data_IF_508154906276
#
_entry.id   IF_508154906276
#
_cell.length_a   1.000
_cell.length_b   1.000
_cell.length_c   1.000
_cell.angle_alpha   90.00
_cell.angle_beta   90.00
_cell.angle_gamma   90.00
#
_symmetry.space_group_name_H-M   'P 1'
#
loop_
_entity.id
_entity.type
_entity.pdbx_description
1 polymer ?
#
# COMPACT_ATOMS: atom_id res chain seq x y z
N UNK A 1 -4.81 -17.04 -2.31
CA UNK A 1 -3.42 -17.74 -2.47
C UNK A 1 -2.80 -16.67 -1.93
N UNK A 2 -1.44 -16.79 -0.70
CA UNK A 2 -0.48 -15.92 -0.47
C UNK A 2 0.63 -15.93 -1.56
N UNK A 3 0.62 -15.18 -1.99
CA UNK A 3 1.83 -15.21 -2.97
C UNK A 3 3.19 -15.04 -2.36
N UNK A 4 3.79 -16.05 -2.50
CA UNK A 4 5.24 -16.37 -2.38
C UNK A 4 6.73 -15.22 -2.83
N UNK A 5 6.48 -14.20 -2.26
CA UNK A 5 7.47 -13.02 -2.78
C UNK A 5 8.95 -13.63 -2.70
N UNK A 6 9.24 -14.17 -1.60
CA UNK A 6 10.49 -15.05 -1.71
C UNK A 6 10.31 -16.49 -1.28
N UNK A 7 11.78 -17.31 -1.71
CA UNK A 7 11.97 -18.62 -1.50
C UNK A 7 12.39 -19.22 -0.09
N UNK A 8 12.36 -18.25 0.87
CA UNK A 8 12.42 -18.31 2.01
C UNK A 8 12.34 -17.21 2.69
N UNK A 9 11.08 -16.85 3.07
CA UNK A 9 10.46 -15.93 4.24
C UNK A 9 11.32 -16.06 5.61
N UNK A 10 12.08 -15.52 6.23
CA UNK A 10 12.61 -15.70 7.32
C UNK A 10 11.98 -14.86 8.81
N UNK A 11 10.83 -14.06 8.17
CA UNK A 11 10.32 -12.97 8.93
C UNK A 11 8.86 -13.46 9.75
N UNK A 12 8.61 -14.06 9.96
CA UNK A 12 7.34 -14.73 10.44
C UNK A 12 6.60 -13.46 11.60
N UNK A 13 7.35 -13.03 11.89
CA UNK A 13 6.78 -12.03 13.32
C UNK A 13 6.93 -10.98 12.33
N UNK A 14 7.52 -10.24 11.42
CA UNK A 14 7.43 -8.64 10.68
C UNK A 14 5.80 -9.27 9.98
N UNK A 15 6.04 -10.51 9.31
CA UNK A 15 4.71 -10.53 8.33
C UNK A 15 3.65 -11.01 9.39
N UNK A 16 3.64 -11.62 10.13
CA UNK A 16 2.24 -11.25 11.26
C UNK A 16 1.57 -10.26 11.40
N UNK A 17 3.13 -8.94 11.80
CA UNK A 17 2.41 -7.57 12.10
C UNK A 17 1.54 -7.16 11.49
N UNK A 18 2.42 -7.15 9.70
CA UNK A 18 2.17 -6.15 8.55
C UNK A 18 0.23 -7.35 8.19
N UNK A 19 0.39 -8.63 8.42
CA UNK A 19 -0.93 -8.83 8.11
C UNK A 19 -2.05 -8.29 8.96
N UNK A 20 -1.56 -8.22 10.74
CA UNK A 20 -2.48 -7.69 11.32
C UNK A 20 -2.84 -6.21 11.27
N UNK A 21 -2.08 -5.82 10.37
CA UNK A 21 -2.35 -4.35 10.25
C UNK A 21 -3.32 -3.75 8.91
N UNK A 22 -3.52 -4.41 8.13
CA UNK A 22 -3.92 -4.76 6.72
C UNK A 22 -4.77 -3.50 6.57
N UNK A 23 -6.11 -4.40 7.33
CA UNK A 23 -7.02 -3.38 7.00
C UNK A 23 -7.14 -1.92 7.63
N UNK A 24 -6.62 -1.90 8.73
CA UNK A 24 -6.37 -0.42 9.20
C UNK A 24 -5.38 0.15 8.15
N UNK A 25 -4.39 -0.20 7.83
CA UNK A 25 -3.63 0.68 7.10
C UNK A 25 -4.25 1.09 5.88
N UNK A 26 -4.83 0.20 5.34
CA UNK A 26 -5.44 0.43 3.99
C UNK A 26 -6.84 1.45 3.69
N UNK A 27 -7.40 1.09 5.28
CA UNK A 27 -8.56 2.27 5.52
C UNK A 27 -7.58 3.46 5.80
N UNK A 28 -6.83 4.08 6.39
CA UNK A 28 -6.19 5.14 6.81
C UNK A 28 -5.76 5.59 5.17
N UNK A 29 -5.04 4.76 4.30
CA UNK A 29 -5.02 4.98 2.97
C UNK A 29 -5.90 5.93 1.94
N UNK A 30 -7.03 5.42 2.42
CA UNK A 30 -7.97 5.65 1.29
C UNK A 30 -8.95 7.25 1.81
N UNK A 31 -8.31 7.17 3.19
CA UNK A 31 -8.76 8.67 3.57
C UNK A 31 -7.92 9.79 3.36
N UNK A 32 -6.82 8.89 3.29
CA UNK A 32 -5.44 10.08 2.50
C UNK A 32 -5.75 10.42 1.04
N UNK A 33 -6.26 9.57 0.22
CA UNK A 33 -6.58 9.89 -0.79
C UNK A 33 -7.26 10.53 -1.20
N UNK A 34 -8.32 10.28 -0.21
CA UNK A 34 -9.99 11.15 -0.47
C UNK A 34 -9.20 12.77 -0.51
N UNK A 35 -8.63 12.97 0.99
CA UNK A 35 -8.69 14.32 1.50
C UNK A 35 -7.24 14.65 0.40
N UNK A 36 -6.56 14.07 -0.11
CA UNK A 36 -5.36 14.76 -1.24
C UNK A 36 -5.76 14.89 -2.50
N UNK A 37 -7.17 14.25 -2.64
CA UNK A 37 -7.98 14.56 -4.09
C UNK A 37 -8.27 15.89 -3.91
N UNK A 38 -9.39 16.14 -2.48
CA UNK A 38 -10.50 17.17 -2.41
C UNK A 38 -8.95 18.55 -2.77
N UNK A 39 -7.81 18.46 -1.68
CA UNK A 39 -6.80 19.44 -2.12
C UNK A 39 -6.32 19.79 -3.21
N UNK A 40 -6.30 18.94 -3.86
CA UNK A 40 -5.62 19.18 -5.37
C UNK A 40 -6.76 19.70 -6.76
N UNK A 41 -7.90 19.18 -6.60
CA UNK A 41 -9.21 19.28 -7.26
C UNK A 41 -9.98 19.85 -7.11
N UNK A 42 -10.43 20.14 -5.45
CA UNK A 42 -11.22 21.08 -5.02
C UNK A 42 -10.63 22.15 -4.03
N UNK A 43 -9.84 23.24 -4.31
CA UNK A 43 -8.87 23.75 -3.24
C UNK A 43 -10.37 25.35 -2.85
N UNK A 44 -11.56 24.87 -3.85
CA UNK A 44 -12.23 25.94 -2.94
C UNK A 44 -13.48 25.21 -2.68
N UNK A 45 -13.36 24.51 -2.26
CA UNK A 45 -14.50 23.45 -1.13
C UNK A 45 -15.68 23.01 -1.83
N UNK A 46 -15.59 23.19 -3.09
CA UNK A 46 -17.38 23.58 -3.49
C UNK A 46 -17.60 22.34 -4.16
N UNK A 47 -18.52 21.95 -3.21
CA UNK A 47 -18.80 19.97 -3.46
C UNK A 47 -19.95 20.15 -4.69
N UNK A 48 -19.43 19.54 -5.75
CA UNK A 48 -20.07 18.43 -6.86
C UNK A 48 -20.41 17.20 -6.33
N UNK A 49 -21.78 16.46 -7.02
CA UNK A 49 -22.17 15.35 -6.97
C UNK A 49 -21.22 14.15 -6.83
N UNK A 50 -20.06 14.56 -8.04
CA UNK A 50 -18.78 13.86 -7.90
C UNK A 50 -17.99 13.59 -6.41
N UNK A 51 -17.51 14.89 -5.96
CA UNK A 51 -16.44 14.95 -5.01
C UNK A 51 -17.95 14.38 -3.30
N UNK A 52 -19.46 14.77 -3.67
CA UNK A 52 -19.50 14.53 -2.76
C UNK A 52 -19.80 12.72 -2.51
N UNK A 53 -19.82 12.20 -3.68
CA UNK A 53 -19.87 10.65 -3.92
C UNK A 53 -18.41 10.23 -3.03
N UNK A 54 -17.75 11.00 -3.54
CA UNK A 54 -16.65 10.41 -3.02
C UNK A 54 -15.95 10.46 -1.16
N UNK A 55 -16.38 11.57 -0.79
CA UNK A 55 -16.54 11.95 0.25
C UNK A 55 -17.58 11.11 1.23
N UNK A 56 -18.59 10.44 0.66
CA UNK A 56 -19.58 10.01 1.57
C UNK A 56 -19.27 8.34 1.43
N UNK A 57 -18.38 7.96 0.62
CA UNK A 57 -18.26 6.44 0.25
C UNK A 57 -17.29 6.23 1.45
N UNK A 58 -17.97 4.70 1.78
CA UNK A 58 -17.43 4.10 3.21
C UNK A 58 -17.25 2.91 2.79
N UNK A 59 -16.13 2.00 2.90
CA UNK A 59 -15.30 0.62 2.63
C UNK A 59 -16.11 -0.22 3.08
N UNK A 60 -16.83 -1.09 2.17
CA UNK A 60 -17.41 -2.21 3.13
C UNK A 60 -16.43 -3.45 2.45
N UNK A 61 -15.76 -3.31 1.74
CA UNK A 61 -14.06 -4.79 1.60
C UNK A 61 -13.23 -3.81 0.89
N UNK A 62 -11.73 -3.36 1.86
CA UNK A 62 -10.87 -3.38 0.50
C UNK A 62 -9.81 -4.75 -0.36
N UNK A 63 -10.87 -5.87 -0.61
CA UNK A 63 -10.05 -6.48 -0.89
C UNK A 63 -9.17 -5.90 -2.56
N UNK A 64 -9.28 -5.72 -3.20
CA UNK A 64 -9.03 -4.95 -4.16
C UNK A 64 -7.63 -4.49 -3.93
N UNK A 65 -7.14 -3.96 -2.89
CA UNK A 65 -6.55 -2.76 -2.46
C UNK A 65 -5.04 -4.13 -2.25
N UNK A 66 -5.42 -5.48 -1.34
CA UNK A 66 -4.84 -6.22 -0.90
C UNK A 66 -3.70 -6.96 -1.49
N UNK A 67 -3.50 -7.15 -2.56
CA UNK A 67 -2.40 -7.18 -3.38
C UNK A 67 -1.59 -5.95 -3.43
N UNK A 68 -2.09 -4.90 -3.49
CA UNK A 68 -1.20 -3.70 -3.75
C UNK A 68 -0.40 -3.67 -1.87
N UNK A 69 -1.24 -3.64 -0.71
CA UNK A 69 -0.45 -3.44 0.48
C UNK A 69 0.74 -5.00 0.35
N UNK A 70 0.13 -5.87 -0.21
CA UNK A 70 0.97 -6.80 0.02
C UNK A 70 2.42 -6.96 -0.66
N UNK A 71 2.20 -6.79 -1.59
CA UNK A 71 3.28 -6.24 -2.52
C UNK A 71 4.28 -5.13 -1.56
N UNK A 72 3.45 -3.87 -1.18
CA UNK A 72 4.47 -2.69 -0.59
C UNK A 72 5.27 -3.86 0.48
N UNK A 73 4.49 -4.33 1.11
CA UNK A 73 4.54 -5.22 2.32
C UNK A 73 6.35 -6.16 2.27
N UNK A 74 6.26 -6.49 0.69
CA UNK A 74 6.83 -7.52 0.38
C UNK A 74 8.15 -6.15 -0.24
N UNK A 75 8.40 -5.10 -0.40
CA UNK A 75 9.20 -4.12 -0.72
C UNK A 75 9.64 -3.93 0.39
N UNK A 76 8.83 -3.52 1.33
CA UNK A 76 9.76 -3.41 2.75
C UNK A 76 10.97 -4.62 3.57
N UNK A 77 10.53 -5.76 3.41
CA UNK A 77 11.03 -6.94 3.50
C UNK A 77 12.08 -6.95 3.17
N UNK A 78 11.68 -6.73 1.83
CA UNK A 78 13.16 -6.65 1.08
C UNK A 78 14.11 -5.83 1.33
N UNK A 79 14.15 -4.79 1.67
CA UNK A 79 14.70 -3.38 1.98
C UNK A 79 15.10 -3.79 3.28
N UNK A 80 14.39 -4.20 4.05
CA UNK A 80 14.85 -3.66 5.82
C UNK A 80 14.90 -5.60 6.17
N UNK A 81 14.88 -6.30 5.55
CA UNK A 81 14.99 -7.71 5.89
C UNK A 81 15.90 -8.14 6.43
N UNK A 82 17.19 -7.31 7.06
CA UNK A 82 18.54 -8.17 7.77
C UNK A 82 18.60 -7.51 8.93
N UNK A 83 17.56 -6.46 9.45
CA UNK A 83 17.33 -6.18 10.68
C UNK A 83 16.99 -6.53 12.14
N UNK A 84 16.53 -8.19 11.72
CA UNK A 84 15.74 -8.78 12.39
C UNK A 84 16.21 -9.16 14.10
N UNK A 85 15.54 -9.00 14.81
CA UNK A 85 15.75 -9.65 16.26
C UNK A 85 16.59 -8.72 17.09
N UNK A 86 16.84 -7.44 16.47
CA UNK A 86 17.54 -6.57 17.23
C UNK A 86 17.30 -6.67 18.79
N UNK A 87 18.41 -6.60 19.52
CA UNK A 87 18.08 -6.25 21.16
C UNK A 87 17.59 -5.13 21.31
N UNK A 88 16.53 -5.18 21.82
CA UNK A 88 15.16 -4.68 22.38
C UNK A 88 15.71 -4.06 24.15
N UNK A 89 16.05 -2.97 24.08
CA UNK A 89 16.63 -2.04 25.58
C UNK A 89 15.56 -1.85 26.33
N UNK A 90 14.21 -1.62 25.20
CA UNK A 90 13.18 -0.47 26.03
C UNK A 90 11.81 -1.51 26.65
N UNK A 91 12.18 -2.71 26.73
CA UNK A 91 11.43 -3.81 26.89
C UNK A 91 9.76 -4.35 26.20
N UNK A 92 9.66 -3.47 25.16
CA UNK A 92 8.58 -3.83 24.12
C UNK A 92 8.62 -5.28 23.25
N UNK A 93 7.66 -5.77 23.22
CA UNK A 93 7.85 -6.79 22.12
C UNK A 93 8.13 -6.60 20.50
N UNK A 94 8.69 -7.32 19.91
CA UNK A 94 9.51 -7.41 18.70
C UNK A 94 8.00 -7.21 17.74
N UNK A 95 6.92 -7.70 17.68
CA UNK A 95 5.36 -7.69 17.26
C UNK A 95 5.09 -6.30 17.62
N UNK A 96 4.97 -5.60 18.65
CA UNK A 96 4.97 -3.89 18.82
C UNK A 96 5.88 -2.84 17.89
N UNK A 97 6.73 -3.53 17.93
CA UNK A 97 7.92 -2.42 17.28
C UNK A 97 7.89 -2.56 16.04
N UNK A 98 7.79 -3.76 15.59
CA UNK A 98 7.35 -3.93 13.99
C UNK A 98 5.98 -3.53 13.40
N UNK A 99 5.24 -3.56 14.18
CA UNK A 99 3.52 -2.78 13.85
C UNK A 99 4.42 -1.53 13.92
N UNK A 100 4.94 -0.82 14.64
CA UNK A 100 4.94 0.67 14.58
C UNK A 100 5.77 1.00 13.57
N UNK A 101 6.97 0.33 13.49
CA UNK A 101 8.08 0.38 12.38
C UNK A 101 6.93 0.85 11.01
N UNK A 102 6.83 -0.38 10.89
CA UNK A 102 5.47 -0.51 9.45
C UNK A 102 4.55 0.14 9.40
N UNK A 103 3.80 0.59 10.26
CA UNK A 103 3.11 1.72 10.55
C UNK A 103 3.37 3.06 9.60
N UNK A 104 4.63 3.70 10.49
CA UNK A 104 5.72 4.39 9.99
C UNK A 104 5.57 4.68 8.62
N UNK A 105 6.42 3.13 8.28
CA UNK A 105 7.18 3.64 7.00
C UNK A 105 5.87 3.67 6.05
N UNK A 106 5.01 2.90 5.65
CA UNK A 106 3.50 2.56 5.03
C UNK A 106 2.90 3.74 5.03
N UNK A 107 3.09 4.74 6.24
CA UNK A 107 2.16 6.30 6.07
C UNK A 107 3.27 7.12 5.33
N UNK A 108 4.47 6.80 5.40
CA UNK A 108 5.75 7.87 4.91
C UNK A 108 5.00 7.52 3.32
N UNK A 109 5.54 6.31 2.90
CA UNK A 109 5.71 5.75 1.36
C UNK A 109 4.22 6.65 0.97
N UNK A 110 2.91 6.00 0.89
CA UNK A 110 1.86 6.32 1.02
C UNK A 110 1.14 7.81 1.00
N UNK A 111 2.13 8.85 1.79
CA UNK A 111 1.83 10.26 1.49
C UNK A 111 2.94 10.37 0.51
N UNK A 112 3.74 10.09 0.15
CA UNK A 112 4.86 10.09 -0.71
C UNK A 112 4.10 9.68 -2.24
N UNK A 113 3.40 8.77 -1.91
CA UNK A 113 2.56 8.15 -3.33
C UNK A 113 1.37 8.85 -3.94
N UNK A 114 0.68 9.55 -2.92
CA UNK A 114 -0.58 10.50 -3.22
C UNK A 114 0.16 11.66 -3.65
N UNK A 115 1.23 12.15 -3.58
CA UNK A 115 1.70 13.49 -4.31
C UNK A 115 1.27 13.24 -6.26
N UNK A 116 1.64 12.06 -6.55
CA UNK A 116 1.04 11.85 -7.78
C UNK A 116 -0.25 11.66 -8.05
N UNK A 117 -0.74 12.38 -8.84
CA UNK A 117 -2.21 12.42 -9.19
C UNK A 117 -2.74 11.03 -9.84
N UNK A 118 -1.93 10.53 -10.72
CA UNK A 118 -1.84 9.08 -11.08
C UNK A 118 -2.47 7.74 -10.23
N UNK A 119 -1.66 7.86 -9.10
CA UNK A 119 -1.68 7.05 -7.85
C UNK A 119 -3.09 7.43 -7.05
N UNK A 120 -3.68 8.76 -6.70
CA UNK A 120 -4.88 8.84 -6.24
C UNK A 120 -6.13 8.56 -7.15
N UNK A 121 -6.12 8.70 -8.27
CA UNK A 121 -7.00 8.59 -9.48
C UNK A 121 -7.11 6.95 -9.50
N UNK A 122 -5.87 6.17 -9.53
CA UNK A 122 -6.05 4.59 -9.50
C UNK A 122 -6.52 3.92 -8.52
N UNK A 123 -6.46 4.45 -6.97
CA UNK A 123 -6.91 4.24 -5.86
C UNK A 123 -8.78 4.74 -5.78
N UNK A 124 -9.19 5.49 -6.06
CA UNK A 124 -10.51 6.02 -5.77
C UNK A 124 -11.21 5.13 -7.57
N UNK A 125 -10.26 4.76 -8.03
CA UNK A 125 -10.99 4.39 -9.25
C UNK A 125 -11.22 2.57 -8.59
N UNK A 126 -10.79 2.10 -8.00
CA UNK A 126 -10.20 0.89 -7.28
C UNK A 126 -11.18 0.71 -5.92
N UNK A 127 -11.73 1.84 -5.60
CA UNK A 127 -12.22 2.15 -4.40
C UNK A 127 -14.08 2.63 -4.83
N UNK A 128 -14.13 3.63 -4.61
CA UNK A 128 -15.46 4.64 -4.67
C UNK A 128 -15.89 4.18 -6.19
N UNK A 129 -15.09 3.83 -7.42
CA UNK A 129 -15.74 4.08 -8.73
C UNK A 129 -15.70 2.14 -9.38
N UNK A 130 -15.45 1.01 -8.05
CA UNK A 130 -15.46 0.24 -9.20
C UNK A 130 -16.90 -0.61 -9.58
N UNK A 131 -17.67 -0.51 -8.81
CA UNK A 131 -18.84 -1.23 -9.54
C UNK A 131 -19.40 -0.31 -10.94
N UNK A 132 -18.33 0.90 -11.08
CA UNK A 132 -18.82 1.61 -12.52
C UNK A 132 -17.46 1.26 -13.50
N UNK A 133 -17.15 0.22 -12.93
CA UNK A 133 -15.12 0.49 -13.65
C UNK A 133 -15.28 -0.76 -14.36
N UNK A 134 -15.52 -1.00 -15.89
CA UNK A 134 -15.57 -1.82 -16.32
C UNK A 134 -13.86 -2.76 -16.70
N UNK A 135 -12.70 -1.74 -16.36
CA UNK A 135 -11.39 -2.50 -16.18
C UNK A 135 -10.68 -2.18 -14.92
N UNK A 136 -11.34 -2.65 -13.53
CA UNK A 136 -10.89 -3.07 -12.51
C UNK A 136 -10.02 -3.88 -12.66
N UNK A 137 -9.35 -4.93 -13.22
CA UNK A 137 -8.12 -5.54 -13.44
C UNK A 137 -7.10 -4.64 -13.99
N UNK A 138 -7.61 -3.59 -14.71
CA UNK A 138 -6.16 -2.57 -15.53
C UNK A 138 -5.91 -1.98 -14.18
N UNK A 139 -6.92 -1.25 -13.54
CA UNK A 139 -6.43 -0.20 -12.73
C UNK A 139 -6.08 -0.74 -11.44
N UNK A 140 -6.14 -1.79 -11.23
CA UNK A 140 -5.10 -2.65 -10.33
C UNK A 140 -3.46 -3.21 -10.77
N UNK A 141 -3.43 -3.67 -11.81
CA UNK A 141 -2.57 -3.97 -12.46
C UNK A 141 -1.60 -2.70 -12.51
N UNK A 142 -2.08 -1.31 -12.85
CA UNK A 142 -1.52 -0.17 -12.88
C UNK A 142 -0.80 0.67 -11.53
N UNK A 143 -2.03 0.22 -10.26
CA UNK A 143 -1.23 0.63 -9.23
C UNK A 143 -0.62 -0.63 -8.90
N UNK A 144 -0.17 -2.02 -8.73
CA UNK A 144 0.67 -2.79 -8.68
C UNK A 144 1.79 -2.45 -9.14
N UNK A 145 2.03 -2.14 -10.28
CA UNK A 145 2.83 -1.51 -11.26
C UNK A 145 3.47 -0.51 -10.99
N UNK A 146 2.96 0.70 -10.17
CA UNK A 146 3.30 2.13 -9.77
C UNK A 146 4.44 1.77 -8.78
N UNK A 147 3.47 0.84 -7.72
CA UNK A 147 4.91 0.42 -6.51
C UNK A 147 6.16 0.23 -7.04
N UNK A 148 6.06 -0.87 -7.74
CA UNK A 148 7.23 -1.63 -8.25
C UNK A 148 8.31 -0.42 -9.03
N UNK A 149 7.43 0.20 -9.98
CA UNK A 149 8.58 1.05 -10.78
C UNK A 149 9.08 2.07 -9.68
N UNK A 150 8.36 2.43 -8.33
CA UNK A 150 8.50 3.77 -7.83
C UNK A 150 9.93 3.10 -6.55
N UNK A 151 9.86 1.96 -6.81
CA UNK A 151 10.96 1.70 -5.79
C UNK A 151 12.17 0.89 -7.23
N UNK A 152 12.07 1.25 -8.39
CA UNK A 152 13.03 0.40 -9.07
C UNK A 152 13.42 -0.95 -8.74
N UNK A 153 11.66 -1.64 -8.77
CA UNK A 153 11.92 -3.30 -8.23
C UNK A 153 11.17 -4.12 -9.38
N UNK A 154 11.67 -5.04 -9.36
CA UNK A 154 10.64 -6.15 -10.26
C UNK A 154 10.42 -7.31 -9.72
N UNK A 155 9.35 -8.03 -9.80
CA UNK A 155 8.59 -9.32 -9.39
C UNK A 155 9.38 -10.44 -10.77
N UNK A 156 10.43 -11.47 -10.12
CA UNK A 156 10.66 -12.46 -10.86
C UNK A 156 9.94 -13.79 -10.61
N UNK A 157 9.58 -14.76 -11.49
CA UNK A 157 8.53 -15.89 -10.94
C UNK A 157 9.29 -16.57 -10.15
N UNK A 158 10.81 -16.99 -10.32
CA UNK A 158 11.61 -17.81 -9.98
C UNK A 158 12.66 -17.27 -8.83
N UNK A 159 13.06 -16.29 -8.76
CA UNK A 159 13.87 -15.08 -7.48
C UNK A 159 12.73 -14.40 -7.04
N UNK A 160 11.58 -14.23 -7.16
CA UNK A 160 10.79 -12.90 -6.25
C UNK A 160 11.28 -12.01 -6.40
N UNK A 161 11.34 -10.96 -5.55
CA UNK A 161 11.74 -9.31 -5.55
C UNK A 161 13.05 -9.27 -6.24
N UNK A 162 13.36 -8.85 -7.10
CA UNK A 162 14.70 -8.36 -7.84
C UNK A 162 14.86 -6.69 -8.02
N UNK A 163 15.90 -5.87 -7.92
CA UNK A 163 15.93 -4.86 -8.18
C UNK A 163 16.37 -4.47 -9.56
N UNK A 164 15.89 -3.60 -10.40
CA UNK A 164 16.77 -3.31 -11.61
C UNK A 164 17.70 -2.60 -11.87
N UNK A 165 18.61 -3.30 -11.92
CA UNK A 165 20.06 -2.66 -12.03
C UNK A 165 19.92 -2.29 -13.64
N UNK A 166 20.56 -1.34 -13.44
CA UNK A 166 20.44 -0.07 -15.10
C UNK A 166 21.91 -1.38 -15.14
N UNK A 167 22.34 -2.10 -15.89
CA UNK A 167 23.84 -2.17 -16.70
C UNK A 167 24.32 -0.76 -17.50
#
# INVERSE_FOLDING_TARGET
MVRKFFPLDKNYLLEQAQLSLQDDLLSALVERVKKQYVRQQNPLGLNDSFSEKILSWHPSTLKTLHNFYQNVAAIYRYKYGDNQLEFLWDGQGHLDKYRQEWTSIFEEWTTAFCQRDLFVQAILDLTVFLPQNRHAEMAENRMNNFALQYFDLRIHKTRGLVAVRVA
#
